data_IF_754510798133
#
_entry.id   IF_754510798133
#
_cell.length_a   1.000
_cell.length_b   1.000
_cell.length_c   1.000
_cell.angle_alpha   90.00
_cell.angle_beta   90.00
_cell.angle_gamma   90.00
#
_symmetry.space_group_name_H-M   'P 1'
#
loop_
_entity.id
_entity.type
_entity.pdbx_description
1 polymer ?
#
# COMPACT_ATOMS: atom_id res chain seq x y z
N UNK A 1 -10.25 49.92 -26.79
CA UNK A 1 -11.27 48.87 -25.62
C UNK A 1 -11.08 47.25 -25.63
N UNK A 2 -10.21 46.40 -26.05
CA UNK A 2 -10.45 45.33 -26.24
C UNK A 2 -10.62 44.05 -25.36
N UNK A 3 -9.72 44.85 -24.35
CA UNK A 3 -8.95 43.93 -22.59
C UNK A 3 -10.21 43.61 -21.56
N UNK A 4 -11.24 44.16 -22.15
CA UNK A 4 -12.18 44.04 -21.57
C UNK A 4 -13.26 43.04 -21.69
N UNK A 5 -13.20 42.74 -23.19
CA UNK A 5 -13.93 41.68 -23.86
C UNK A 5 -13.20 40.36 -23.77
N UNK A 6 -12.17 40.42 -23.12
CA UNK A 6 -11.60 39.06 -23.38
C UNK A 6 -11.49 38.42 -21.52
N UNK A 7 -11.77 39.47 -20.77
CA UNK A 7 -11.88 39.28 -18.98
C UNK A 7 -13.07 38.01 -18.68
N UNK A 8 -14.20 37.46 -19.48
CA UNK A 8 -14.50 36.62 -19.13
C UNK A 8 -14.00 35.58 -19.77
N UNK A 9 -13.39 35.12 -20.49
CA UNK A 9 -12.67 34.15 -21.20
C UNK A 9 -11.98 33.55 -20.17
N UNK A 10 -10.90 34.64 -19.87
CA UNK A 10 -10.10 34.35 -18.76
C UNK A 10 -9.96 33.62 -17.49
N UNK A 11 -11.10 34.04 -16.92
CA UNK A 11 -12.08 33.86 -15.70
C UNK A 11 -12.32 32.28 -15.51
N UNK A 12 -12.96 31.72 -17.30
CA UNK A 12 -13.31 30.58 -17.32
C UNK A 12 -11.93 29.77 -17.73
N UNK A 13 -11.19 30.01 -18.50
CA UNK A 13 -9.60 29.30 -18.31
C UNK A 13 -9.05 29.28 -16.92
N UNK A 14 -9.13 29.66 -16.48
CA UNK A 14 -8.51 29.75 -14.82
C UNK A 14 -9.47 28.91 -13.92
N UNK A 15 -10.10 28.93 -14.25
CA UNK A 15 -11.27 28.34 -13.33
C UNK A 15 -11.13 26.66 -13.80
N UNK A 16 -10.83 26.38 -15.12
CA UNK A 16 -10.92 24.89 -15.26
C UNK A 16 -9.48 24.89 -15.71
N UNK A 17 -8.26 25.38 -15.59
CA UNK A 17 -7.21 25.08 -14.91
C UNK A 17 -6.93 25.29 -13.27
N UNK A 18 -7.46 25.72 -12.13
CA UNK A 18 -7.63 25.43 -11.21
C UNK A 18 -8.11 23.79 -10.76
N UNK A 19 -8.83 23.52 -11.73
CA UNK A 19 -9.46 22.65 -11.62
C UNK A 19 -8.81 20.94 -11.75
N UNK A 20 -8.04 20.91 -12.60
CA UNK A 20 -7.09 20.18 -12.76
C UNK A 20 -5.69 20.39 -11.83
N UNK A 21 -4.74 20.98 -11.34
CA UNK A 21 -4.06 21.60 -10.41
C UNK A 21 -4.87 21.39 -8.96
N UNK A 22 -6.33 21.15 -8.60
CA UNK A 22 -6.47 20.60 -7.65
C UNK A 22 -5.60 19.89 -7.03
N UNK A 23 -4.61 19.18 -6.56
CA UNK A 23 -4.05 18.34 -5.86
C UNK A 23 -4.85 17.87 -4.33
N UNK A 24 -6.24 17.70 -4.18
CA UNK A 24 -6.94 18.15 -3.07
C UNK A 24 -7.74 16.53 -3.16
N UNK A 25 -8.00 15.83 -4.20
CA UNK A 25 -9.15 14.95 -4.39
C UNK A 25 -9.08 13.05 -5.01
N UNK A 26 -7.58 13.31 -5.00
CA UNK A 26 -7.37 11.69 -4.87
C UNK A 26 -7.02 11.14 -4.11
N UNK A 27 -8.33 10.59 -2.87
CA UNK A 27 -8.04 9.79 -1.88
C UNK A 27 -8.68 8.39 -2.29
N UNK A 28 -7.79 7.75 -3.22
CA UNK A 28 -8.27 6.11 -3.82
C UNK A 28 -8.34 5.28 -2.30
N UNK A 29 -9.22 4.16 -2.57
CA UNK A 29 -9.63 3.29 -1.78
C UNK A 29 -8.67 2.45 -1.68
N UNK A 30 -7.84 1.88 -1.37
CA UNK A 30 -7.15 0.96 -1.12
C UNK A 30 -7.44 -0.54 -0.54
N UNK A 31 -7.18 -0.95 -1.14
CA UNK A 31 -7.56 -2.63 -0.66
C UNK A 31 -6.35 -3.54 -0.69
N UNK A 32 -6.85 -4.73 -0.22
CA UNK A 32 -5.78 -6.01 -0.09
C UNK A 32 -6.56 -7.27 -0.47
N UNK A 33 -6.05 -7.91 -1.13
CA UNK A 33 -7.28 -9.23 -1.49
C UNK A 33 -6.75 -9.83 -0.87
N UNK A 34 -5.56 -10.31 0.18
CA UNK A 34 -5.34 -11.18 1.27
C UNK A 34 -4.49 -10.33 2.34
N UNK A 35 -5.00 -9.86 3.46
CA UNK A 35 -5.19 -9.12 4.81
C UNK A 35 -4.60 -10.42 5.63
N UNK A 36 -3.79 -11.36 5.35
CA UNK A 36 -2.63 -12.70 5.87
C UNK A 36 -1.28 -11.80 5.31
N UNK A 37 -1.15 -11.82 3.86
CA UNK A 37 0.00 -11.48 3.54
C UNK A 37 0.34 -10.07 3.30
N UNK A 38 -0.51 -8.73 2.88
CA UNK A 38 -0.80 -7.55 2.93
C UNK A 38 -1.20 -6.76 3.38
N UNK A 39 -1.35 -5.72 4.50
CA UNK A 39 -2.07 -4.98 5.03
C UNK A 39 -1.53 -3.71 4.99
N UNK A 40 -2.82 -2.75 4.54
CA UNK A 40 -1.99 -0.94 4.23
C UNK A 40 -2.91 -0.59 5.74
N UNK A 41 -1.20 0.30 6.17
CA UNK A 41 -2.20 1.43 7.03
C UNK A 41 -1.74 0.73 8.65
N UNK A 42 -2.35 1.54 9.42
CA UNK A 42 -2.62 1.11 10.70
C UNK A 42 -1.53 0.49 10.98
N UNK A 43 -0.88 -0.01 12.53
CA UNK A 43 -0.09 -0.24 13.03
C UNK A 43 0.84 -1.23 12.51
N UNK A 44 2.80 -1.74 12.60
CA UNK A 44 2.84 -3.15 12.54
C UNK A 44 2.12 -4.55 12.74
N UNK A 45 1.71 -5.23 11.77
CA UNK A 45 1.18 -6.79 12.51
C UNK A 45 2.19 -7.17 13.67
N UNK A 46 1.66 -8.10 14.49
CA UNK A 46 2.72 -8.08 14.78
C UNK A 46 3.33 -9.76 14.20
N UNK A 47 4.38 -10.37 14.51
CA UNK A 47 5.52 -11.66 13.73
C UNK A 47 4.75 -12.99 14.68
N UNK A 48 4.04 -13.72 13.74
CA UNK A 48 4.14 -15.48 14.20
C UNK A 48 4.81 -15.87 14.37
N UNK A 49 5.12 -16.82 16.01
CA UNK A 49 5.82 -17.72 16.16
C UNK A 49 6.55 -18.33 15.43
N UNK A 50 7.22 -18.85 15.17
CA UNK A 50 8.13 -19.99 14.52
C UNK A 50 7.67 -21.26 15.00
N UNK A 51 7.16 -21.60 13.98
CA UNK A 51 6.12 -23.43 13.64
C UNK A 51 6.93 -23.94 13.21
N UNK A 52 7.07 -25.57 12.60
CA UNK A 52 7.52 -26.98 12.18
C UNK A 52 5.99 -27.22 11.22
N UNK A 53 6.20 -27.32 10.08
CA UNK A 53 5.19 -28.13 9.39
C UNK A 53 5.71 -29.05 8.54
N UNK A 54 5.15 -30.62 8.79
CA UNK A 54 5.04 -31.68 8.03
C UNK A 54 5.02 -31.67 6.89
N UNK A 55 5.82 -31.79 5.80
CA UNK A 55 5.94 -31.91 4.03
C UNK A 55 6.30 -33.40 4.09
N UNK A 56 5.42 -34.68 4.38
CA UNK A 56 5.61 -36.13 4.04
C UNK A 56 6.96 -36.41 4.84
N UNK A 57 8.19 -36.42 4.52
CA UNK A 57 9.32 -37.12 4.64
C UNK A 57 10.33 -36.15 5.44
N UNK A 58 10.06 -34.62 5.63
CA UNK A 58 11.14 -33.28 6.49
C UNK A 58 9.82 -33.39 6.83
N UNK A 59 10.82 -31.86 7.67
CA UNK A 59 9.90 -31.00 8.33
C UNK A 59 10.38 -29.58 7.86
N UNK A 60 9.42 -28.58 7.88
CA UNK A 60 10.34 -26.92 7.49
C UNK A 60 9.82 -26.37 8.42
N UNK A 61 10.39 -25.68 8.74
CA UNK A 61 10.65 -24.21 9.93
C UNK A 61 10.39 -23.63 9.36
N UNK A 62 8.77 -22.54 9.86
CA UNK A 62 8.48 -21.70 8.83
C UNK A 62 8.72 -20.55 9.85
N UNK A 63 9.23 -19.33 9.19
CA UNK A 63 9.45 -18.21 10.46
C UNK A 63 8.69 -16.98 9.49
N UNK A 64 7.90 -16.39 9.57
CA UNK A 64 7.14 -15.34 9.26
C UNK A 64 7.68 -14.10 10.06
N UNK A 65 7.81 -13.04 8.98
CA UNK A 65 7.84 -11.67 9.60
C UNK A 65 7.07 -10.59 8.78
N UNK A 66 6.29 -9.56 9.25
CA UNK A 66 5.96 -8.67 8.87
C UNK A 66 6.77 -6.53 8.95
N UNK A 67 7.15 -6.65 7.35
CA UNK A 67 8.11 -5.67 7.29
C UNK A 67 7.83 -4.33 7.02
N UNK A 68 7.92 -3.04 6.77
CA UNK A 68 7.43 -1.86 6.21
C UNK A 68 8.08 -2.27 4.16
N UNK A 69 7.02 -2.13 3.21
CA UNK A 69 7.93 -2.53 1.88
C UNK A 69 7.43 -1.25 1.25
N UNK A 70 6.85 0.04 1.69
CA UNK A 70 6.91 1.60 1.02
C UNK A 70 5.60 1.81 1.62
N UNK A 71 5.23 2.72 0.88
CA UNK A 71 3.63 3.71 1.15
C UNK A 71 2.63 3.82 0.34
N UNK A 72 1.75 3.89 0.67
CA UNK A 72 0.83 4.61 -0.70
C UNK A 72 1.13 6.09 -1.16
N UNK A 73 0.56 6.82 -2.58
CA UNK A 73 0.59 7.91 -2.81
C UNK A 73 0.25 8.79 -1.71
N UNK A 74 -1.06 8.65 -1.17
CA UNK A 74 -1.41 9.72 0.22
C UNK A 74 -0.58 8.85 1.64
N UNK A 75 0.34 8.43 1.56
CA UNK A 75 1.38 7.97 2.93
C UNK A 75 1.14 7.11 4.19
N UNK A 76 -0.52 6.29 3.29
CA UNK A 76 -0.21 5.08 4.43
C UNK A 76 0.75 4.08 3.85
N UNK A 77 1.57 3.12 4.77
CA UNK A 77 2.47 2.62 5.12
C UNK A 77 1.81 0.76 4.75
N UNK A 78 2.61 0.43 3.85
CA UNK A 78 2.61 -1.08 3.02
C UNK A 78 3.12 -2.24 4.14
N UNK A 79 2.29 -2.80 4.71
CA UNK A 79 2.69 -4.00 5.09
C UNK A 79 2.74 -5.01 4.70
N UNK A 80 4.05 -6.24 4.15
CA UNK A 80 4.09 -7.35 3.49
C UNK A 80 4.80 -8.48 4.42
N UNK A 81 3.94 -9.44 4.56
CA UNK A 81 4.51 -10.76 5.54
C UNK A 81 5.78 -11.61 4.64
N UNK A 82 6.88 -11.30 4.86
CA UNK A 82 7.80 -12.51 4.05
C UNK A 82 8.10 -13.68 5.38
N UNK A 83 8.06 -14.54 4.11
CA UNK A 83 7.80 -15.87 4.81
C UNK A 83 9.00 -16.71 4.38
N UNK A 84 10.12 -16.98 5.54
CA UNK A 84 11.27 -17.68 5.28
C UNK A 84 10.74 -19.19 5.13
N UNK A 85 11.11 -20.34 4.95
CA UNK A 85 11.35 -22.01 4.79
C UNK A 85 12.64 -22.13 4.83
N UNK A 86 13.02 -22.93 6.01
CA UNK A 86 13.92 -23.97 5.91
C UNK A 86 13.44 -25.49 5.84
N UNK A 87 14.25 -26.66 5.35
CA UNK A 87 14.45 -28.17 5.74
C UNK A 87 14.92 -28.15 7.51
N UNK A 88 13.97 -29.18 8.02
CA UNK A 88 14.60 -29.67 9.27
C UNK A 88 14.34 -31.11 9.46
N UNK A 89 15.62 -31.42 10.42
CA UNK A 89 14.50 -32.78 10.90
C UNK A 89 13.48 -32.86 11.34
N UNK A 90 12.53 -34.14 11.46
CA UNK A 90 11.29 -33.89 12.41
C UNK A 90 11.53 -34.26 13.82
N UNK A 91 10.46 -33.53 14.66
CA UNK A 91 10.60 -33.62 15.83
C UNK A 91 10.02 -35.03 16.26
#
# INVERSE_FOLDING_TARGET
>A
MPLRRCLPVVLVAAALVAGCASNATIAPRYTTDNPDLMRIGGERPSNPDVRTENAGSYCLEVIERWNEHGRTPDGQVLWAKDTLRKVVPCP
#
